data_IF_909759414350
#
_entry.id   IF_909759414350
#
_cell.length_a   1.000
_cell.length_b   1.000
_cell.length_c   1.000
_cell.angle_alpha   90.00
_cell.angle_beta   90.00
_cell.angle_gamma   90.00
#
_symmetry.space_group_name_H-M   'P 1'
#
loop_
_entity.id
_entity.type
_entity.pdbx_description
1 polymer ?
#
# COMPACT_ATOMS: atom_id res chain seq x y z
N UNK A 1 -6.39 10.89 9.71
CA UNK A 1 -5.89 9.90 9.53
C UNK A 1 -6.75 8.77 9.18
N UNK A 2 -6.12 7.69 8.62
CA UNK A 2 -6.70 6.83 7.99
C UNK A 2 -7.21 5.74 9.02
N UNK A 3 -8.34 5.31 8.93
CA UNK A 3 -9.41 4.44 9.62
C UNK A 3 -8.23 3.41 9.50
N UNK A 4 -7.86 2.87 10.98
CA UNK A 4 -6.72 1.85 10.79
C UNK A 4 -7.04 0.49 11.33
N UNK A 5 -8.64 0.22 11.80
CA UNK A 5 -9.45 -0.81 12.71
C UNK A 5 -8.93 -1.93 12.03
N UNK A 6 -8.83 -2.56 10.83
CA UNK A 6 -8.86 -3.39 9.86
C UNK A 6 -7.09 -3.72 9.99
N UNK A 7 -6.11 -3.41 10.08
CA UNK A 7 -4.56 -3.50 9.62
C UNK A 7 -4.15 -2.17 9.70
N UNK A 8 -3.02 -2.13 10.05
CA UNK A 8 -1.77 -1.24 9.77
C UNK A 8 -1.12 -0.75 8.11
N UNK A 9 -1.42 0.65 7.62
CA UNK A 9 -0.93 0.85 6.17
C UNK A 9 0.26 1.85 6.55
N UNK A 10 1.45 2.14 6.04
CA UNK A 10 2.53 2.86 5.51
C UNK A 10 2.34 3.15 4.17
N UNK A 11 2.32 4.48 3.88
CA UNK A 11 2.64 4.55 2.54
C UNK A 11 4.08 5.89 2.19
N UNK A 12 4.74 5.62 1.29
CA UNK A 12 6.10 5.80 1.09
C UNK A 12 5.91 5.96 -0.15
N UNK A 13 6.32 7.96 0.01
CA UNK A 13 6.77 8.14 -1.54
C UNK A 13 8.29 8.42 -1.70
N UNK A 14 9.29 7.90 -3.12
CA UNK A 14 10.76 7.83 -2.56
C UNK A 14 11.17 8.28 -3.35
N UNK A 15 12.23 9.21 -3.35
CA UNK A 15 12.96 9.43 -4.79
C UNK A 15 14.25 9.67 -4.26
N UNK A 16 14.87 8.50 -5.32
CA UNK A 16 16.60 8.65 -5.15
C UNK A 16 17.75 9.32 -6.22
N UNK A 17 18.29 10.53 -5.75
CA UNK A 17 19.01 11.12 -7.15
C UNK A 17 20.42 10.97 -6.57
N UNK A 18 21.26 10.60 -7.39
CA UNK A 18 22.82 10.22 -7.34
C UNK A 18 23.34 11.42 -7.81
N UNK A 19 24.01 11.84 -7.02
CA UNK A 19 25.01 13.23 -7.45
C UNK A 19 26.51 13.00 -7.62
N UNK A 20 27.07 11.94 -7.34
CA UNK A 20 28.11 11.43 -7.45
C UNK A 20 28.58 10.10 -7.51
N UNK A 21 29.48 9.59 -8.36
CA UNK A 21 29.69 8.17 -8.74
C UNK A 21 29.81 7.40 -6.98
N UNK A 22 28.60 6.37 -7.07
CA UNK A 22 29.06 5.50 -6.19
C UNK A 22 28.50 4.02 -6.45
N UNK A 23 29.49 2.90 -5.66
CA UNK A 23 29.33 1.55 -6.15
C UNK A 23 27.77 1.09 -5.32
N UNK A 24 27.10 0.21 -6.66
CA UNK A 24 26.08 -0.40 -6.69
C UNK A 24 25.81 -1.73 -5.48
N UNK A 25 27.48 -2.31 -5.35
CA UNK A 25 27.42 -3.52 -4.65
C UNK A 25 26.73 -3.71 -3.17
N UNK A 26 25.87 -4.38 -3.00
CA UNK A 26 25.44 -4.72 -1.20
C UNK A 26 24.78 -2.90 -0.92
N UNK A 27 24.11 -2.66 -1.88
CA UNK A 27 22.93 -1.53 -1.88
C UNK A 27 21.28 -1.90 -1.39
N UNK A 28 20.78 -0.66 -1.83
CA UNK A 28 19.60 -1.53 -1.79
C UNK A 28 18.55 -0.43 -1.87
N UNK A 29 17.60 0.27 -2.49
CA UNK A 29 16.58 1.17 -2.15
C UNK A 29 15.28 1.41 -0.97
N UNK A 30 15.27 -0.01 -1.00
CA UNK A 30 13.99 -0.19 0.32
C UNK A 30 14.21 -1.46 0.90
N UNK A 31 14.06 -1.94 2.05
CA UNK A 31 14.67 -3.01 2.86
C UNK A 31 13.60 -3.36 3.79
N UNK A 32 12.58 -4.85 3.61
CA UNK A 32 12.60 -5.06 4.71
C UNK A 32 13.27 -6.29 5.74
N UNK A 33 13.49 -6.13 7.05
CA UNK A 33 14.26 -6.97 7.84
C UNK A 33 13.98 -8.32 8.07
N UNK A 34 14.99 -9.24 7.86
CA UNK A 34 14.00 -10.52 8.75
C UNK A 34 14.01 -10.46 10.34
N UNK A 35 13.21 -10.05 10.72
CA UNK A 35 13.09 -9.75 12.40
C UNK A 35 12.70 -11.14 12.69
N UNK A 36 11.77 -11.69 12.02
CA UNK A 36 11.08 -12.97 12.87
C UNK A 36 11.03 -14.15 11.42
N UNK A 37 10.67 -15.15 11.86
CA UNK A 37 10.86 -16.31 10.61
C UNK A 37 9.89 -16.26 9.88
N UNK A 38 10.07 -16.61 8.81
CA UNK A 38 9.27 -16.55 7.41
C UNK A 38 9.54 -18.04 6.72
N UNK A 39 8.26 -18.88 6.44
CA UNK A 39 8.87 -20.00 5.45
C UNK A 39 8.29 -19.87 4.07
N UNK A 40 7.80 -19.16 3.66
CA UNK A 40 7.05 -18.89 2.58
C UNK A 40 7.39 -17.23 1.89
N UNK A 41 7.76 -16.67 0.55
CA UNK A 41 8.11 -15.39 0.15
C UNK A 41 7.34 -15.80 -1.42
N UNK A 42 6.20 -14.72 -1.35
CA UNK A 42 5.31 -14.98 -2.61
C UNK A 42 5.17 -13.46 -3.05
N UNK A 43 5.34 -13.64 -4.27
CA UNK A 43 5.24 -12.23 -4.86
C UNK A 43 4.76 -12.44 -6.47
N UNK A 44 4.31 -10.91 -7.01
CA UNK A 44 3.22 -10.85 -7.73
C UNK A 44 3.01 -9.70 -8.38
N UNK A 45 2.33 -9.11 -9.77
CA UNK A 45 1.82 -8.13 -10.00
C UNK A 45 0.28 -7.95 -9.96
N UNK A 46 -0.11 -7.12 -10.78
CA UNK A 46 -1.74 -6.60 -10.85
C UNK A 46 -2.15 -7.76 -11.36
N UNK A 47 -1.82 -9.09 -12.21
CA UNK A 47 -2.37 -9.64 -12.81
C UNK A 47 -2.33 -11.17 -12.09
N UNK A 48 -1.56 -11.25 -11.05
CA UNK A 48 -1.68 -12.24 -9.79
C UNK A 48 -0.26 -12.73 -9.67
N UNK A 49 0.10 -13.65 -8.44
CA UNK A 49 1.14 -14.50 -8.39
C UNK A 49 2.33 -14.73 -9.33
N UNK A 50 3.39 -13.88 -9.30
CA UNK A 50 4.17 -14.79 -10.00
C UNK A 50 4.71 -16.30 -9.60
N UNK A 51 5.19 -16.34 -8.44
CA UNK A 51 5.91 -17.23 -8.32
C UNK A 51 5.78 -17.19 -6.21
N UNK A 52 5.79 -18.25 -5.83
CA UNK A 52 5.94 -18.94 -4.41
C UNK A 52 7.32 -19.64 -4.42
N UNK A 53 8.24 -19.16 -3.24
CA UNK A 53 9.45 -20.05 -2.54
C UNK A 53 9.55 -20.18 -1.50
N UNK A 54 9.71 -21.23 -0.99
CA UNK A 54 9.39 -21.73 -0.19
C UNK A 54 11.23 -22.00 0.52
N UNK A 55 11.33 -21.62 2.07
CA UNK A 55 12.38 -22.26 2.33
C UNK A 55 12.71 -23.97 2.79
N UNK A 56 13.79 -24.16 2.22
CA UNK A 56 14.55 -25.43 2.42
C UNK A 56 15.19 -25.54 3.61
N UNK A 57 15.78 -26.91 4.05
CA UNK A 57 16.38 -27.06 5.09
C UNK A 57 17.92 -27.01 4.88
N UNK A 58 18.03 -26.59 3.53
CA UNK A 58 20.07 -26.95 3.39
C UNK A 58 20.21 -25.20 3.15
N UNK A 59 19.27 -24.54 2.84
CA UNK A 59 19.67 -23.16 3.00
C UNK A 59 20.15 -22.47 4.12
N UNK A 60 21.22 -21.66 3.91
CA UNK A 60 22.41 -21.65 4.56
C UNK A 60 22.64 -19.99 5.08
N UNK A 61 22.66 -18.83 5.97
CA UNK A 61 23.46 -17.21 6.15
C UNK A 61 23.91 -17.11 4.92
N UNK A 62 23.13 -16.05 4.21
CA UNK A 62 23.77 -15.21 2.78
C UNK A 62 23.36 -15.96 1.66
N UNK A 63 22.91 -16.87 1.76
CA UNK A 63 22.04 -17.73 0.67
C UNK A 63 20.84 -16.85 0.37
N UNK A 64 20.68 -16.82 -1.24
CA UNK A 64 19.89 -16.44 -1.95
C UNK A 64 18.37 -17.42 -1.83
N UNK A 65 17.40 -17.05 -1.12
CA UNK A 65 16.30 -17.24 -1.28
C UNK A 65 15.34 -17.40 -2.77
N UNK A 66 15.66 -16.11 -2.90
CA UNK A 66 15.59 -15.25 -4.02
C UNK A 66 16.42 -14.19 -4.47
N UNK A 67 17.36 -14.88 -5.65
CA UNK A 67 18.54 -13.95 -6.36
C UNK A 67 17.78 -12.67 -6.80
N UNK A 68 18.02 -11.49 -7.22
CA UNK A 68 18.00 -10.01 -7.83
C UNK A 68 17.22 -10.72 -8.73
N UNK A 69 16.02 -10.50 -8.80
CA UNK A 69 15.02 -11.14 -10.17
C UNK A 69 13.92 -9.56 -10.02
N UNK A 70 13.70 -9.34 -11.63
CA UNK A 70 12.75 -8.63 -11.83
C UNK A 70 11.04 -8.93 -11.38
N UNK A 71 10.46 -8.28 -11.19
CA UNK A 71 8.88 -8.48 -10.96
C UNK A 71 8.16 -7.75 -12.55
N UNK A 72 8.77 -8.73 -13.20
CA UNK A 72 7.87 -8.15 -14.63
C UNK A 72 6.35 -8.00 -14.62
N UNK A 73 5.88 -7.46 -15.59
CA UNK A 73 4.06 -7.33 -16.35
C UNK A 73 3.89 -5.52 -15.39
N UNK A 74 2.80 -5.58 -15.36
CA UNK A 74 1.96 -4.70 -14.58
C UNK A 74 2.12 -4.35 -13.42
N UNK A 75 2.36 -3.21 -13.03
CA UNK A 75 1.84 -2.38 -11.48
C UNK A 75 0.51 -2.56 -11.52
N UNK A 76 0.22 -3.01 -10.21
CA UNK A 76 1.22 -2.43 -8.59
C UNK A 76 1.51 -4.08 -8.58
N UNK A 77 3.67 -3.84 -8.36
CA UNK A 77 3.97 -5.56 -7.22
C UNK A 77 3.85 -5.42 -6.05
N UNK A 78 3.96 -6.77 -5.58
CA UNK A 78 4.18 -6.98 -4.47
C UNK A 78 4.60 -8.47 -4.01
N UNK A 79 5.07 -8.05 -2.77
CA UNK A 79 5.72 -9.63 -1.94
C UNK A 79 5.14 -9.32 -0.37
N UNK A 80 4.96 -10.97 -0.24
CA UNK A 80 4.15 -10.99 0.87
C UNK A 80 5.08 -12.52 1.18
N UNK A 81 4.65 -12.32 2.87
CA UNK A 81 5.05 -13.09 3.71
C UNK A 81 4.04 -14.44 4.49
N UNK A 82 3.12 -15.01 3.81
CA UNK A 82 2.34 -15.27 5.02
C UNK A 82 2.52 -16.33 5.34
N UNK A 83 3.05 -17.12 5.65
CA UNK A 83 3.31 -18.38 6.48
C UNK A 83 4.32 -18.12 7.58
N UNK A 84 4.14 -16.47 7.90
CA UNK A 84 5.02 -15.76 9.14
C UNK A 84 5.28 -16.90 10.62
N UNK A 85 6.14 -16.76 11.21
CA UNK A 85 6.30 -17.56 12.39
C UNK A 85 7.08 -16.71 13.12
N UNK A 86 6.73 -17.01 14.66
CA UNK A 86 7.41 -16.23 15.86
C UNK A 86 7.60 -17.79 17.13
N UNK A 87 9.10 -17.83 17.20
CA UNK A 87 9.03 -19.10 17.95
C UNK A 87 9.48 -18.65 19.71
N UNK A 88 9.06 -19.31 20.52
CA UNK A 88 9.66 -19.21 22.14
C UNK A 88 8.69 -17.97 22.29
N UNK A 89 7.67 -17.35 21.94
CA UNK A 89 6.53 -16.47 22.61
C UNK A 89 5.54 -16.98 22.60
N UNK A 90 4.50 -16.97 23.54
CA UNK A 90 2.90 -16.71 23.54
C UNK A 90 2.54 -16.51 22.16
N UNK A 91 1.67 -17.05 21.48
CA UNK A 91 0.98 -16.78 20.65
C UNK A 91 -0.12 -15.93 21.05
N UNK A 92 -0.47 -14.55 20.56
CA UNK A 92 -1.16 -13.26 20.86
C UNK A 92 -1.84 -13.21 19.36
N UNK A 93 -1.61 -13.66 18.11
CA UNK A 93 -2.41 -13.54 17.09
C UNK A 93 -1.43 -12.74 16.71
N UNK A 94 -0.44 -12.66 15.66
CA UNK A 94 0.62 -11.54 15.20
C UNK A 94 0.79 -11.89 13.23
N UNK A 95 0.57 -10.63 12.39
CA UNK A 95 0.13 -10.61 11.39
C UNK A 95 1.83 -10.87 10.19
N UNK A 96 1.79 -10.64 9.40
CA UNK A 96 2.79 -10.43 8.42
C UNK A 96 2.69 -9.09 7.70
N UNK A 97 4.05 -8.47 7.19
CA UNK A 97 4.12 -7.58 6.34
C UNK A 97 4.38 -7.89 5.02
N UNK A 98 3.36 -6.92 4.34
CA UNK A 98 4.09 -7.43 3.09
C UNK A 98 3.89 -5.82 2.48
N UNK A 99 4.90 -5.55 1.29
CA UNK A 99 5.19 -4.75 0.27
C UNK A 99 4.65 -4.62 -1.07
N UNK A 100 3.79 -3.54 -0.71
CA UNK A 100 3.42 -3.41 -2.52
C UNK A 100 3.92 -2.42 -3.18
N UNK A 101 4.54 -2.49 -4.43
CA UNK A 101 4.64 -1.55 -5.14
C UNK A 101 3.95 -0.68 -6.15
N UNK A 102 3.07 0.43 -5.83
CA UNK A 102 2.47 1.01 -6.82
C UNK A 102 2.93 1.50 -7.90
N UNK A 103 4.30 2.81 -7.66
CA UNK A 103 4.55 2.60 -9.00
C UNK A 103 6.35 2.75 -8.84
N UNK A 104 6.96 2.57 -10.20
CA UNK A 104 8.60 2.50 -9.88
C UNK A 104 8.60 3.24 -11.41
N UNK A 105 9.83 3.92 -11.43
CA UNK A 105 10.59 4.36 -12.43
C UNK A 105 12.73 4.19 -11.95
N UNK A 106 13.13 3.84 -12.34
CA UNK A 106 14.49 4.38 -12.42
C UNK A 106 15.18 4.80 -13.72
N UNK A 107 16.41 5.41 -13.59
CA UNK A 107 16.74 6.05 -14.46
C UNK A 107 18.79 6.03 -14.34
N UNK A 108 19.14 4.41 -15.34
CA UNK A 108 20.89 4.17 -14.70
C UNK A 108 21.83 5.00 -16.21
N UNK A 109 22.94 5.38 -16.34
CA UNK A 109 23.03 5.82 -17.44
C UNK A 109 22.18 6.01 -18.74
N UNK A 110 21.05 7.33 -17.95
CA UNK A 110 19.98 7.37 -19.14
C UNK A 110 18.83 6.42 -19.76
N UNK A 111 19.10 5.34 -18.98
CA UNK A 111 18.36 4.03 -19.91
C UNK A 111 17.11 4.13 -18.22
N UNK A 112 16.23 4.31 -19.02
CA UNK A 112 14.60 4.40 -18.14
C UNK A 112 14.54 2.47 -17.90
N UNK A 113 13.90 2.51 -16.45
CA UNK A 113 13.20 1.00 -16.13
C UNK A 113 12.16 1.51 -15.27
N UNK A 114 11.07 0.09 -15.76
CA UNK A 114 9.67 0.67 -15.37
C UNK A 114 9.50 -0.36 -14.30
N UNK A 115 10.32 -1.70 -14.04
CA UNK A 115 10.19 -2.67 -13.57
C UNK A 115 11.12 -2.76 -12.26
N UNK A 116 10.60 -3.23 -10.93
CA UNK A 116 11.88 -3.00 -9.74
C UNK A 116 11.93 -4.56 -9.54
N UNK A 117 13.41 -4.20 -9.67
CA UNK A 117 14.40 -5.64 -9.09
C UNK A 117 14.46 -5.66 -7.29
N UNK A 118 13.75 -6.89 -6.93
CA UNK A 118 14.16 -7.60 -5.67
C UNK A 118 14.98 -8.46 -5.68
N UNK A 119 15.07 -8.81 -4.36
CA UNK A 119 15.95 -10.14 -4.04
C UNK A 119 15.46 -10.35 -2.20
N UNK A 120 15.77 -12.00 -2.03
CA UNK A 120 15.54 -12.27 -0.69
C UNK A 120 16.56 -12.71 -0.39
N UNK A 121 17.33 -12.98 0.95
CA UNK A 121 18.28 -13.38 1.42
C UNK A 121 18.21 -14.03 2.76
N UNK A 122 18.71 -15.26 2.85
CA UNK A 122 18.70 -15.73 4.38
C UNK A 122 19.74 -15.17 5.48
N UNK A 123 19.38 -14.06 6.39
CA UNK A 123 19.82 -14.03 7.39
C UNK A 123 19.98 -15.15 8.61
N UNK A 124 19.51 -16.00 8.85
CA UNK A 124 19.31 -17.07 9.81
C UNK A 124 18.26 -18.45 9.06
N UNK A 125 18.65 -19.61 9.18
CA UNK A 125 17.41 -20.73 9.06
C UNK A 125 17.50 -21.52 10.55
N UNK A 126 16.74 -21.66 10.51
CA UNK A 126 16.29 -23.21 11.44
C UNK A 126 14.60 -23.90 11.28
N UNK A 127 14.67 -25.21 10.92
CA UNK A 127 13.96 -26.08 10.70
C UNK A 127 12.60 -25.73 9.72
N UNK A 128 13.49 -25.89 8.72
CA UNK A 128 12.52 -25.11 7.29
C UNK A 128 11.92 -23.78 7.54
N UNK A 129 12.56 -22.98 8.19
CA UNK A 129 12.41 -21.49 8.64
C UNK A 129 13.20 -20.39 8.15
N UNK A 130 13.18 -19.67 7.64
CA UNK A 130 14.14 -18.20 7.79
C UNK A 130 13.81 -16.89 8.23
N UNK A 131 15.08 -16.40 8.65
CA UNK A 131 14.86 -14.75 8.58
C UNK A 131 15.26 -14.78 7.58
N UNK A 132 14.23 -13.85 6.85
CA UNK A 132 14.21 -13.03 5.50
C UNK A 132 14.59 -11.63 4.96
N UNK A 133 15.76 -11.47 4.80
CA UNK A 133 15.50 -9.97 4.46
C UNK A 133 15.79 -9.97 2.69
N UNK A 134 14.56 -8.62 2.74
CA UNK A 134 14.09 -8.66 1.19
C UNK A 134 14.46 -7.17 0.80
N UNK A 135 15.32 -7.04 -0.34
CA UNK A 135 15.09 -5.98 -0.99
C UNK A 135 15.11 -5.35 -1.95
N UNK A 136 15.18 -4.16 -2.34
CA UNK A 136 14.46 -3.45 -3.90
C UNK A 136 16.09 -3.06 -3.86
N UNK A 137 16.24 -3.38 -4.97
CA UNK A 137 17.83 -3.25 -5.58
C UNK A 137 18.04 -2.82 -7.11
N UNK A 138 19.11 -2.62 -7.38
CA UNK A 138 18.98 -1.99 -9.09
C UNK A 138 19.20 -3.20 -9.86
N UNK A 139 18.77 -3.05 -10.86
CA UNK A 139 19.03 -4.31 -11.95
C UNK A 139 20.62 -4.63 -12.03
N UNK A 140 20.56 -6.29 -12.54
CA UNK A 140 21.98 -7.08 -11.95
C UNK A 140 23.40 -6.34 -13.16
N UNK A 141 22.89 -5.71 -13.86
CA UNK A 141 24.16 -4.93 -14.68
C UNK A 141 24.59 -3.48 -14.07
N UNK A 142 23.70 -3.15 -13.22
CA UNK A 142 24.01 -1.67 -12.57
C UNK A 142 24.88 -1.90 -11.42
N UNK A 143 26.49 -1.90 -11.60
CA UNK A 143 27.25 -1.82 -10.55
C UNK A 143 27.86 -0.63 -10.28
N UNK A 144 27.80 0.04 -10.79
CA UNK A 144 28.07 1.47 -9.80
C UNK A 144 26.88 2.90 -10.59
N UNK A 145 26.37 3.62 -9.47
CA UNK A 145 25.80 4.71 -9.20
C UNK A 145 26.56 5.99 -10.21
N UNK A 146 25.93 6.74 -11.34
CA UNK A 146 26.78 8.00 -11.92
C UNK A 146 25.49 9.56 -11.50
N UNK A 147 26.36 10.31 -11.47
CA UNK A 147 25.43 11.81 -11.34
C UNK A 147 24.68 11.52 -12.34
N UNK A 148 23.78 12.04 -11.96
CA UNK A 148 22.08 12.33 -12.84
C UNK A 148 20.96 10.35 -12.57
N UNK A 149 21.65 9.71 -12.02
CA UNK A 149 21.31 8.73 -11.98
C UNK A 149 20.04 8.37 -11.03
N UNK A 150 18.64 7.96 -11.01
CA UNK A 150 17.70 8.28 -10.09
C UNK A 150 16.78 6.66 -10.18
N UNK A 151 16.29 6.82 -9.05
CA UNK A 151 15.02 5.97 -8.47
C UNK A 151 13.44 6.31 -7.85
N UNK A 152 12.82 6.38 -8.48
CA UNK A 152 11.34 7.23 -7.45
C UNK A 152 10.73 5.49 -7.54
N UNK A 153 9.79 5.74 -6.44
CA UNK A 153 9.20 4.47 -5.92
C UNK A 153 8.03 5.17 -4.88
N UNK A 154 6.76 4.80 -5.19
CA UNK A 154 5.73 4.77 -4.60
C UNK A 154 5.08 3.46 -4.00
N UNK A 155 5.32 3.51 -2.34
CA UNK A 155 5.28 1.87 -2.35
C UNK A 155 4.45 2.24 -0.46
N UNK A 156 3.70 1.13 -0.05
CA UNK A 156 3.15 0.28 1.00
C UNK A 156 3.35 -0.75 1.61
N UNK A 157 3.65 -0.61 2.82
CA UNK A 157 3.96 -1.23 3.81
C UNK A 157 2.47 -2.03 4.63
N UNK A 158 2.00 -3.46 4.60
CA UNK A 158 0.90 -4.04 5.22
C UNK A 158 1.18 -4.29 6.03
N UNK A 159 0.44 -4.24 7.39
CA UNK A 159 0.75 -5.57 8.16
C UNK A 159 -0.85 -6.18 8.32
N UNK A 160 -0.57 -7.18 7.45
CA UNK A 160 -1.96 -8.20 7.63
C UNK A 160 -2.09 -9.05 8.63
N UNK A 161 -3.41 -9.26 8.88
CA UNK A 161 -3.54 -10.29 9.63
C UNK A 161 -3.51 -11.59 9.15
N UNK A 162 -3.38 -12.95 9.49
CA UNK A 162 -2.76 -14.25 9.08
C UNK A 162 -4.16 -14.91 9.11
N UNK A 163 -4.81 -15.10 10.19
CA UNK A 163 -6.11 -15.99 10.09
C UNK A 163 -7.20 -15.07 10.55
N UNK A 164 -8.53 -15.70 10.00
CA UNK A 164 -9.83 -14.97 10.57
C UNK A 164 -9.74 -14.92 12.24
N UNK A 165 -9.77 -15.74 12.97
CA UNK A 165 -9.61 -15.82 14.38
C UNK A 165 -8.79 -14.98 15.11
N UNK A 166 -7.72 -14.46 14.88
CA UNK A 166 -6.88 -13.42 15.16
C UNK A 166 -7.25 -12.19 14.84
N UNK A 167 -8.11 -11.64 14.04
CA UNK A 167 -8.81 -10.28 13.65
C UNK A 167 -9.69 -9.81 14.70
N UNK A 168 -9.39 -8.90 14.86
CA UNK A 168 -10.75 -8.18 15.91
C UNK A 168 -11.08 -6.69 15.36
N UNK A 169 -10.71 -6.87 14.23
CA UNK A 169 -11.39 -5.50 13.37
C UNK A 169 -12.99 -5.86 13.32
N UNK A 170 -13.27 -4.62 12.09
CA UNK A 170 -14.98 -4.63 12.34
C UNK A 170 -15.28 -4.93 11.25
N UNK A 171 -14.45 -4.94 9.85
CA UNK A 171 -14.66 -5.42 8.63
C UNK A 171 -14.61 -6.81 8.23
N UNK A 172 -16.37 -7.27 8.57
CA UNK A 172 -16.91 -8.40 7.60
C UNK A 172 -16.60 -9.12 6.73
N UNK A 173 -16.09 -8.08 5.61
CA UNK A 173 -15.71 -8.34 4.21
C UNK A 173 -14.34 -8.94 4.41
N UNK A 174 -13.36 -8.33 5.29
CA UNK A 174 -12.09 -8.88 5.24
C UNK A 174 -12.26 -10.04 6.50
N UNK A 175 -12.60 -10.36 7.59
CA UNK A 175 -13.02 -11.75 8.07
C UNK A 175 -13.13 -12.65 7.44
N UNK A 176 -14.14 -12.95 6.49
CA UNK A 176 -14.36 -13.90 5.60
C UNK A 176 -13.75 -13.86 4.54
N UNK A 177 -12.95 -13.56 4.00
CA UNK A 177 -11.49 -13.26 3.48
C UNK A 177 -10.57 -13.92 4.13
N UNK A 178 -10.14 -13.42 5.21
CA UNK A 178 -9.43 -14.07 5.78
C UNK A 178 -9.64 -15.97 6.58
N UNK A 179 -10.96 -16.42 6.48
CA UNK A 179 -11.17 -17.40 6.80
C UNK A 179 -11.45 -18.16 5.52
N UNK A 180 -11.61 -17.37 4.27
CA UNK A 180 -11.46 -18.58 3.00
C UNK A 180 -10.01 -18.50 2.46
N UNK A 181 -9.07 -17.56 2.86
CA UNK A 181 -7.89 -17.33 2.65
C UNK A 181 -6.51 -17.21 3.76
N UNK A 182 -6.68 -18.48 4.64
CA UNK A 182 -5.80 -18.58 6.00
C UNK A 182 -4.31 -18.60 5.54
N UNK A 183 -3.53 -17.51 5.91
CA UNK A 183 -1.73 -17.80 6.11
C UNK A 183 -1.61 -17.99 4.13
N UNK A 184 -2.25 -17.21 3.42
CA UNK A 184 -2.24 -17.00 2.03
C UNK A 184 -1.77 -15.31 1.48
N UNK A 185 -0.77 -15.51 0.51
CA UNK A 185 -0.74 -13.90 -0.17
C UNK A 185 -1.77 -13.24 -1.00
N UNK A 186 -2.86 -14.32 -1.23
CA UNK A 186 -4.27 -13.28 -1.79
C UNK A 186 -4.54 -12.52 -1.10
N UNK A 187 -4.35 -12.50 0.50
CA UNK A 187 -4.77 -10.97 1.18
C UNK A 187 -3.65 -9.97 1.09
N UNK A 188 -2.90 -9.99 0.63
CA UNK A 188 -1.49 -9.38 -0.12
C UNK A 188 -2.29 -8.65 -1.31
N UNK A 189 -2.58 -9.48 -2.31
CA UNK A 189 -2.89 -9.71 -4.02
C UNK A 189 -4.32 -8.96 -3.54
N UNK A 190 -5.38 -9.23 -3.01
CA UNK A 190 -6.45 -8.63 -2.32
C UNK A 190 -5.94 -7.25 -2.28
N UNK A 191 -5.46 -6.76 -1.57
CA UNK A 191 -4.96 -5.02 -1.12
C UNK A 191 -4.14 -4.41 -2.33
N UNK A 192 -3.40 -5.43 -3.35
CA UNK A 192 -2.59 -4.60 -3.96
C UNK A 192 -3.95 -4.44 -5.34
N UNK A 193 -4.54 -5.20 -5.84
CA UNK A 193 -5.55 -5.20 -7.32
C UNK A 193 -6.30 -4.66 -6.65
N UNK A 194 -6.94 -4.82 -5.57
CA UNK A 194 -8.19 -3.81 -5.02
C UNK A 194 -7.88 -2.39 -4.83
N UNK A 195 -7.21 -1.97 -4.50
CA UNK A 195 -6.89 -0.57 -4.28
C UNK A 195 -5.77 -0.05 -5.51
N UNK A 196 -5.76 -0.55 -6.63
CA UNK A 196 -5.18 -0.13 -7.72
C UNK A 196 -6.40 0.77 -8.30
N UNK A 197 -6.75 2.07 -7.64
CA UNK A 197 -8.05 2.32 -7.82
C UNK A 197 -7.72 3.47 -9.26
N UNK A 198 -9.00 3.70 -9.77
CA UNK A 198 -9.29 4.33 -11.03
C UNK A 198 -10.32 5.50 -10.67
N UNK A 199 -9.65 6.98 -10.68
CA UNK A 199 -10.88 7.91 -9.94
C UNK A 199 -10.81 8.69 -11.27
N UNK A 200 -11.63 9.55 -11.25
CA UNK A 200 -12.75 10.57 -11.91
C UNK A 200 -13.10 11.18 -10.96
N UNK A 201 -12.62 12.69 -11.57
CA UNK A 201 -13.18 13.92 -10.59
C UNK A 201 -14.07 15.29 -11.72
N UNK A 202 -14.59 15.39 -11.24
CA UNK A 202 -15.70 16.30 -11.55
C UNK A 202 -15.53 17.89 -10.90
N UNK A 203 -15.39 19.03 -10.60
CA UNK A 203 -15.12 20.08 -10.28
C UNK A 203 -13.99 20.27 -9.25
N UNK A 204 -12.96 19.30 -9.55
CA UNK A 204 -11.89 19.24 -8.59
C UNK A 204 -10.95 18.53 -9.86
N UNK A 205 -9.15 18.24 -9.35
CA UNK A 205 -7.83 17.71 -10.00
C UNK A 205 -7.76 17.20 -8.59
N UNK A 206 -7.65 15.48 -9.06
CA UNK A 206 -6.59 14.65 -8.66
C UNK A 206 -5.44 14.90 -8.63
N UNK A 207 -4.71 14.50 -7.25
CA UNK A 207 -3.23 15.02 -6.95
C UNK A 207 -2.55 13.99 -6.42
N UNK A 208 -3.74 12.62 -6.41
CA UNK A 208 -2.79 11.20 -5.58
C UNK A 208 -3.93 10.33 -5.62
N UNK A 209 -3.34 9.16 -6.34
CA UNK A 209 -4.44 8.04 -6.48
C UNK A 209 -4.85 7.41 -5.08
N UNK A 210 -3.75 7.22 -4.24
CA UNK A 210 -3.39 6.29 -2.92
C UNK A 210 -2.94 6.49 -1.94
N UNK A 211 -2.86 7.56 -0.58
CA UNK A 211 -4.89 7.73 -0.62
C UNK A 211 -4.90 8.72 -1.33
N UNK A 212 -5.91 8.43 -1.38
CA UNK A 212 -7.13 9.70 -2.76
C UNK A 212 -6.74 11.34 -1.97
N UNK A 213 -6.07 12.08 -2.83
CA UNK A 213 -6.24 13.81 -2.95
C UNK A 213 -6.84 14.15 -4.13
N UNK A 214 -7.35 15.31 -3.74
CA UNK A 214 -8.69 15.88 -4.80
C UNK A 214 -8.27 17.54 -4.66
N UNK A 215 -7.87 18.56 -4.98
CA UNK A 215 -7.63 19.76 -5.43
C UNK A 215 -9.11 20.18 -5.32
N UNK A 216 -9.90 20.85 -4.50
CA UNK A 216 -11.34 21.37 -4.80
C UNK A 216 -11.00 22.66 -6.18
N UNK A 217 -12.07 22.99 -6.66
CA UNK A 217 -12.07 23.80 -8.04
C UNK A 217 -13.28 24.71 -7.99
N UNK A 218 -14.14 23.90 -7.69
CA UNK A 218 -15.67 24.11 -7.36
C UNK A 218 -16.25 23.94 -6.21
N UNK A 219 -17.56 24.44 -6.26
CA UNK A 219 -18.23 24.00 -4.23
C UNK A 219 -18.71 22.91 -4.30
N UNK A 220 -19.23 22.50 -5.16
CA UNK A 220 -19.26 21.09 -5.70
C UNK A 220 -18.25 20.37 -6.05
N UNK A 221 -18.03 19.04 -5.54
CA UNK A 221 -17.00 18.17 -5.97
C UNK A 221 -17.39 16.71 -5.90
N UNK A 222 -17.48 16.10 -7.09
CA UNK A 222 -17.36 14.61 -7.81
C UNK A 222 -16.96 13.86 -7.87
N UNK A 223 -16.90 12.42 -6.90
CA UNK A 223 -15.53 11.73 -7.21
C UNK A 223 -16.11 10.04 -7.52
N UNK A 224 -15.86 9.72 -9.07
CA UNK A 224 -16.20 8.54 -8.96
C UNK A 224 -14.81 7.56 -8.97
N UNK A 225 -15.36 6.36 -8.09
CA UNK A 225 -13.93 5.52 -7.94
C UNK A 225 -14.12 4.02 -8.25
N UNK A 226 -13.24 3.73 -9.03
CA UNK A 226 -13.54 1.75 -9.50
C UNK A 226 -12.26 1.84 -8.85
N UNK A 227 -13.13 0.44 -8.18
CA UNK A 227 -12.26 -0.50 -6.92
C UNK A 227 -12.27 -0.08 -5.65
N UNK A 228 -11.35 -0.45 -4.34
CA UNK A 228 -11.22 -0.26 -3.26
C UNK A 228 -11.59 -1.25 -2.43
N UNK A 229 -10.85 -1.46 -1.58
CA UNK A 229 -10.48 -2.51 -0.80
C UNK A 229 -10.04 -1.91 0.81
N UNK A 230 -11.59 -2.12 2.10
CA UNK A 230 -11.66 -1.90 3.47
C UNK A 230 -11.57 -0.55 3.09
N UNK A 231 -11.70 0.72 4.22
CA UNK A 231 -11.67 1.83 4.26
C UNK A 231 -10.18 2.73 3.42
N UNK A 232 -10.69 3.33 2.59
CA UNK A 232 -9.74 4.31 1.51
C UNK A 232 -10.03 5.34 2.19
N UNK A 233 -8.81 6.49 2.46
CA UNK A 233 -8.56 7.70 2.97
C UNK A 233 -8.87 8.44 1.19
N UNK A 234 -9.48 9.57 1.83
CA UNK A 234 -10.24 10.63 0.66
C UNK A 234 -9.68 12.32 1.38
N UNK A 235 -8.62 12.88 1.14
CA UNK A 235 -8.80 13.76 1.18
C UNK A 235 -9.00 14.94 0.01
N UNK A 236 -9.61 16.36 0.49
CA UNK A 236 -10.06 17.70 -0.43
C UNK A 236 -9.31 18.52 0.02
N UNK A 237 -8.75 19.17 -0.73
CA UNK A 237 -8.21 20.44 -0.01
C UNK A 237 -8.38 22.04 -1.22
N UNK A 238 -7.78 22.83 -0.41
CA UNK A 238 -8.39 24.13 -1.33
C UNK A 238 -9.65 24.66 -0.68
N UNK A 239 -10.01 23.88 0.47
CA UNK A 239 -11.13 24.53 0.92
C UNK A 239 -11.48 25.75 1.61
N UNK A 240 -12.35 26.61 1.62
CA UNK A 240 -12.42 28.07 1.95
C UNK A 240 -12.60 28.22 3.35
N UNK A 241 -13.43 27.04 4.19
CA UNK A 241 -13.90 27.19 5.46
C UNK A 241 -13.73 25.44 6.11
N UNK A 242 -13.51 25.88 7.67
CA UNK A 242 -13.15 24.68 8.24
C UNK A 242 -14.23 24.00 8.40
N UNK A 243 -15.20 24.47 8.08
CA UNK A 243 -16.56 23.75 8.31
C UNK A 243 -17.44 23.95 7.46
N UNK A 244 -18.53 23.14 7.26
CA UNK A 244 -19.72 23.41 6.39
C UNK A 244 -19.57 23.12 4.76
N UNK A 245 -19.40 21.37 4.88
CA UNK A 245 -19.14 20.82 4.00
C UNK A 245 -19.85 19.00 4.43
N UNK A 246 -20.35 18.82 3.71
CA UNK A 246 -20.11 17.36 3.97
C UNK A 246 -19.96 16.31 2.68
N UNK A 247 -19.47 14.98 2.65
CA UNK A 247 -19.54 13.70 1.84
C UNK A 247 -21.03 13.03 1.45
N UNK A 248 -21.08 12.93 0.70
CA UNK A 248 -22.10 12.15 0.25
C UNK A 248 -21.95 10.68 -0.64
N UNK A 249 -22.36 9.64 -0.27
CA UNK A 249 -22.59 8.97 -1.46
C UNK A 249 -23.29 8.92 -2.38
N UNK A 250 -22.92 8.47 -3.58
CA UNK A 250 -24.88 8.75 -4.55
C UNK A 250 -24.51 7.33 -5.34
N UNK A 251 -26.05 6.62 -5.12
CA UNK A 251 -26.28 5.40 -5.25
C UNK A 251 -27.61 5.73 -6.50
N UNK A 252 -27.98 5.02 -7.36
CA UNK A 252 -29.19 5.50 -8.06
C UNK A 252 -29.53 6.84 -8.31
N UNK A 253 -28.80 8.18 -8.40
CA UNK A 253 -29.19 9.29 -7.68
C UNK A 253 -29.38 10.11 -6.91
N UNK A 254 -29.23 9.17 -6.05
CA UNK A 254 -30.30 9.22 -4.55
C UNK A 254 -28.51 9.68 -3.37
N UNK A 255 -28.63 10.62 -2.78
CA UNK A 255 -27.39 11.04 -1.72
C UNK A 255 -27.72 10.24 -0.48
N UNK A 256 -26.60 9.60 -0.34
CA UNK A 256 -26.69 9.75 1.24
C UNK A 256 -25.53 10.16 2.09
N UNK A 257 -26.04 11.26 2.75
CA UNK A 257 -24.76 11.54 3.63
C UNK A 257 -23.74 10.78 4.20
N UNK A 258 -22.57 10.82 4.20
CA UNK A 258 -21.64 9.78 4.91
C UNK A 258 -21.52 10.16 6.63
N UNK A 259 -22.00 9.26 7.55
CA UNK A 259 -22.10 9.59 8.40
C UNK A 259 -21.81 8.14 8.96
N UNK A 260 -20.31 7.86 9.97
CA UNK A 260 -19.71 7.04 10.95
C UNK A 260 -19.25 7.28 12.05
N UNK A 261 -19.76 8.30 12.81
CA UNK A 261 -19.91 9.01 13.74
C UNK A 261 -20.29 7.80 15.02
N UNK A 262 -19.67 7.91 15.95
CA UNK A 262 -19.71 7.01 17.03
C UNK A 262 -19.54 8.08 18.40
N UNK A 263 -19.07 9.10 18.11
CA UNK A 263 -18.92 10.91 19.13
C UNK A 263 -19.57 11.52 18.35
N UNK A 264 -19.99 11.79 17.73
CA UNK A 264 -20.72 12.70 16.44
C UNK A 264 -19.41 12.98 15.38
N UNK A 265 -19.02 13.96 15.54
CA UNK A 265 -18.19 14.68 14.26
C UNK A 265 -16.88 14.06 14.17
N UNK A 266 -16.67 12.67 14.84
CA UNK A 266 -15.05 11.76 14.59
C UNK A 266 -14.51 11.12 14.22
N UNK A 267 -15.57 11.45 12.73
CA UNK A 267 -15.05 10.48 11.34
C UNK A 267 -14.34 11.29 10.31
N UNK A 268 -14.07 12.48 10.67
CA UNK A 268 -13.50 13.37 9.52
C UNK A 268 -12.72 14.18 10.29
N UNK A 269 -11.62 14.66 9.83
CA UNK A 269 -10.53 15.77 9.99
C UNK A 269 -10.13 16.69 9.18
N UNK A 270 -10.19 17.95 9.81
CA UNK A 270 -9.93 19.36 9.06
C UNK A 270 -8.33 20.08 9.16
N UNK A 271 -7.65 19.52 8.53
CA UNK A 271 -6.73 20.47 9.20
C UNK A 271 -6.39 22.07 8.15
N UNK A 272 -5.70 23.23 8.90
CA UNK A 272 -5.48 24.89 8.05
C UNK A 272 -4.02 24.82 7.41
N UNK A 273 -4.08 24.99 5.80
CA UNK A 273 -2.53 25.18 5.24
C UNK A 273 -2.63 26.69 5.19
N UNK A 274 -1.00 26.57 6.10
CA UNK A 274 -0.49 28.30 6.39
C UNK A 274 -0.03 28.71 4.37
N UNK A 275 0.25 27.41 4.06
CA UNK A 275 0.80 28.25 2.42
C UNK A 275 -0.11 28.47 1.44
N UNK A 276 -1.12 28.17 1.72
CA UNK A 276 -1.97 28.41 0.88
C UNK A 276 -3.42 29.45 1.54
N UNK A 277 -3.65 29.14 2.64
CA UNK A 277 -4.74 29.96 3.49
C UNK A 277 -5.99 29.39 3.45
N UNK A 278 -5.67 28.13 2.80
CA UNK A 278 -7.22 27.42 2.86
C UNK A 278 -7.36 26.10 3.67
N UNK A 279 -8.16 25.46 3.83
CA UNK A 279 -8.52 24.01 4.34
C UNK A 279 -8.17 23.18 3.77
N UNK A 280 -7.84 21.56 4.41
CA UNK A 280 -7.94 20.62 3.97
C UNK A 280 -8.78 19.28 5.29
N UNK A 281 -9.80 18.76 3.91
CA UNK A 281 -11.02 17.67 4.86
C UNK A 281 -10.62 16.18 4.29
N UNK A 282 -10.50 15.28 5.48
CA UNK A 282 -10.19 13.93 5.40
C UNK A 282 -11.33 12.93 5.87
N UNK A 283 -12.09 11.92 4.72
CA UNK A 283 -12.79 10.55 5.28
C UNK A 283 -11.92 9.34 5.32
N UNK A 284 -12.75 8.83 5.56
CA UNK A 284 -12.66 7.45 5.34
C UNK A 284 -13.52 6.85 4.17
N UNK A 285 -13.71 6.19 3.05
CA UNK A 285 -14.54 5.91 2.42
C UNK A 285 -14.44 4.27 2.54
N UNK A 286 -15.78 3.36 2.83
CA UNK A 286 -15.75 2.20 2.80
C UNK A 286 -16.41 1.62 1.56
N UNK A 287 -15.08 1.40 0.70
CA UNK A 287 -14.95 0.84 -0.63
C UNK A 287 -15.32 -0.89 -0.85
N UNK A 288 -14.99 -1.17 0.31
CA UNK A 288 -15.41 -3.13 0.70
C UNK A 288 -16.41 -3.56 -0.10
N UNK A 289 -16.75 -4.35 -1.24
CA UNK A 289 -17.75 -4.95 -2.14
C UNK A 289 -18.27 -3.99 -2.70
N UNK A 290 -17.67 -2.75 -3.34
CA UNK A 290 -18.27 -2.23 -4.25
C UNK A 290 -17.21 -2.00 -5.47
N UNK A 291 -18.02 -2.04 -6.35
CA UNK A 291 -17.17 -2.44 -7.79
C UNK A 291 -16.30 -1.13 -8.34
N UNK A 292 -17.84 -0.27 -8.04
CA UNK A 292 -17.69 1.51 -8.20
C UNK A 292 -18.97 2.03 -7.01
N UNK A 293 -18.35 3.32 -7.05
CA UNK A 293 -18.71 4.16 -6.01
C UNK A 293 -18.71 5.47 -6.54
N UNK A 294 -19.40 6.43 -6.61
CA UNK A 294 -19.95 7.82 -6.58
C UNK A 294 -19.87 8.98 -5.03
N UNK A 295 -18.88 9.78 -4.67
CA UNK A 295 -18.82 10.30 -3.86
C UNK A 295 -19.46 12.23 -4.36
N UNK A 296 -19.50 12.68 -3.28
CA UNK A 296 -20.22 14.34 -3.70
C UNK A 296 -19.53 14.97 -2.58
N UNK A 297 -18.35 16.08 -2.79
CA UNK A 297 -18.56 17.21 -1.28
C UNK A 297 -19.37 18.23 -1.75
N UNK A 298 -19.88 18.57 -0.83
CA UNK A 298 -20.56 19.97 -1.15
C UNK A 298 -20.86 20.40 -0.08
N UNK A 299 -21.32 21.67 0.08
CA UNK A 299 -21.67 22.90 1.13
C UNK A 299 -22.80 22.22 1.93
N UNK A 300 -22.77 22.43 3.18
CA UNK A 300 -24.44 22.10 3.57
C UNK A 300 -24.84 23.58 4.18
N UNK A 301 -25.94 23.66 3.38
CA UNK A 301 -26.89 24.79 3.38
C UNK A 301 -27.24 25.10 5.44
N UNK A 302 -27.33 26.50 5.38
CA UNK A 302 -27.17 26.51 6.97
C UNK A 302 -28.69 26.42 7.53
#
# INVERSE_FOLDING_TARGET
LPRTDDYGRTFQDLEYRFQRELSAKNTYFLRRHGRAFDKVVAYGNADGLIAEKRVTGDLKKGDFLIPPTELTGPGPWWIAFPERTRRGQKDWGFGYVSLIIRDYESSFDGKVGRNPFFQARVEQCQEGEAKIETWIVPPPGVTTYKPGDRVRLDTQWLHLVMEADDFGGPSEAYRQHLAKNPRSWQTTYREAKGNNLKINVEGGKVLRRLPIVVQTEKPEVSVAIQGGVGHVPIRFEGLKTAAGYALYESVDGKETKLDQSVHGNDFWQTDYDPTTATFRMTFNLPLDGKATSRWVLQRQEP
#
